data_IF_132847320642
#
_entry.id   IF_132847320642
#
_cell.length_a   1.000
_cell.length_b   1.000
_cell.length_c   1.000
_cell.angle_alpha   90.00
_cell.angle_beta   90.00
_cell.angle_gamma   90.00
#
_symmetry.space_group_name_H-M   'P 1'
#
loop_
_entity.id
_entity.type
_entity.pdbx_description
1 polymer ?
#
# COMPACT_ATOMS: atom_id res chain seq x y z
N UNK A 1 -47.28 -7.73 5.31
CA UNK A 1 -47.27 -7.29 6.41
C UNK A 1 -45.56 -6.28 6.89
N UNK A 2 -45.54 -5.49 7.17
CA UNK A 2 -44.33 -4.90 6.87
C UNK A 2 -43.00 -5.62 7.65
N UNK A 3 -41.72 -5.09 6.90
CA UNK A 3 -40.69 -4.43 7.52
C UNK A 3 -39.55 -4.29 6.48
N UNK A 4 -39.69 -3.40 5.57
CA UNK A 4 -38.59 -3.16 4.52
C UNK A 4 -37.30 -2.66 4.96
N UNK A 5 -37.14 -2.23 6.53
CA UNK A 5 -36.46 -1.60 7.34
C UNK A 5 -35.18 -2.82 7.59
N UNK A 6 -35.54 -4.61 7.47
CA UNK A 6 -35.38 -5.46 7.80
C UNK A 6 -34.12 -6.16 6.78
N UNK A 7 -34.80 -5.69 5.07
CA UNK A 7 -34.28 -6.19 4.15
C UNK A 7 -33.07 -5.27 3.47
N UNK A 8 -33.44 -4.18 3.56
CA UNK A 8 -32.34 -3.22 3.85
C UNK A 8 -31.09 -3.07 4.24
N UNK A 9 -30.93 -3.71 6.01
CA UNK A 9 -30.41 -3.40 7.17
C UNK A 9 -29.39 -5.06 6.52
N UNK A 10 -30.16 -5.96 6.14
CA UNK A 10 -29.55 -7.24 5.84
C UNK A 10 -28.77 -7.63 4.65
N UNK A 11 -29.01 -7.11 3.55
CA UNK A 11 -28.46 -6.49 2.42
C UNK A 11 -27.16 -5.68 2.98
N UNK A 12 -27.36 -4.39 3.48
CA UNK A 12 -26.07 -4.07 4.17
C UNK A 12 -25.28 -4.52 4.82
N UNK A 13 -25.54 -5.08 5.78
CA UNK A 13 -24.62 -6.27 6.54
C UNK A 13 -24.36 -7.58 5.57
N UNK A 14 -24.52 -7.99 4.96
CA UNK A 14 -24.00 -8.83 3.95
C UNK A 14 -23.36 -8.75 2.84
N UNK A 15 -23.63 -7.49 2.19
CA UNK A 15 -22.12 -6.79 1.65
C UNK A 15 -21.28 -6.20 2.49
N UNK A 16 -21.40 -5.57 3.41
CA UNK A 16 -20.31 -5.18 3.73
C UNK A 16 -19.75 -6.37 4.45
N UNK A 17 -20.02 -7.17 5.14
CA UNK A 17 -19.16 -8.39 5.56
C UNK A 17 -18.72 -8.89 4.31
N UNK A 18 -18.80 -8.82 3.37
CA UNK A 18 -18.13 -9.38 1.85
C UNK A 18 -17.11 -8.44 1.30
N UNK A 19 -17.61 -7.35 1.49
CA UNK A 19 -16.41 -6.23 0.97
C UNK A 19 -15.40 -6.16 2.23
N UNK A 20 -15.40 -6.34 3.80
CA UNK A 20 -14.80 -6.78 4.63
C UNK A 20 -13.96 -7.73 4.69
N UNK A 21 -14.20 -8.96 4.27
CA UNK A 21 -13.57 -10.13 3.87
C UNK A 21 -12.84 -10.06 2.70
N UNK A 22 -13.31 -9.41 1.97
CA UNK A 22 -12.26 -9.55 0.21
C UNK A 22 -11.52 -8.17 0.18
N UNK A 23 -11.96 -7.24 1.64
CA UNK A 23 -10.60 -6.55 1.33
C UNK A 23 -9.49 -6.70 2.59
N UNK A 24 -9.80 -7.52 3.35
CA UNK A 24 -8.95 -8.00 4.71
C UNK A 24 -7.14 -8.67 3.74
N UNK A 25 -6.42 -7.54 4.27
CA UNK A 25 -5.06 -8.56 3.29
C UNK A 25 -4.75 -8.02 2.09
N UNK A 26 -5.94 -7.43 0.70
CA UNK A 26 -5.77 -6.62 -0.16
C UNK A 26 -4.17 -5.89 0.22
N UNK A 27 -3.66 -5.46 -1.24
CA UNK A 27 -2.41 -4.76 -1.18
C UNK A 27 -3.18 -3.72 -1.19
N UNK A 28 -4.25 -3.02 -1.10
CA UNK A 28 -4.68 -1.25 -0.65
C UNK A 28 -4.99 -1.57 0.91
N UNK A 29 -5.34 -2.06 1.37
CA UNK A 29 -5.21 -2.29 2.47
C UNK A 29 -3.67 -2.05 3.34
N UNK A 30 -2.56 -2.81 2.81
CA UNK A 30 -1.31 -3.46 3.17
C UNK A 30 -1.33 -1.73 2.93
N UNK A 31 -0.80 -1.16 2.04
CA UNK A 31 -0.80 0.19 1.57
C UNK A 31 -1.19 1.32 2.59
N UNK A 32 -2.86 1.36 2.85
CA UNK A 32 -3.41 2.27 3.92
C UNK A 32 -2.55 2.19 5.14
N UNK A 33 -2.47 0.62 5.50
CA UNK A 33 -1.70 0.65 6.92
C UNK A 33 -0.04 1.14 7.18
N UNK A 34 0.58 0.76 5.61
CA UNK A 34 1.83 1.46 5.72
C UNK A 34 2.05 3.08 6.01
N UNK A 35 1.11 3.30 5.20
CA UNK A 35 0.80 4.63 5.35
C UNK A 35 0.44 5.75 6.17
N UNK A 36 -0.69 4.66 6.90
CA UNK A 36 -0.63 5.13 8.49
C UNK A 36 -0.30 5.29 9.48
N UNK A 37 1.82 4.55 9.64
CA UNK A 37 2.54 4.16 10.42
C UNK A 37 3.00 5.69 10.01
N UNK A 38 3.48 6.17 8.70
CA UNK A 38 3.94 7.39 9.28
C UNK A 38 3.15 8.85 8.90
N UNK A 39 2.53 9.08 8.58
CA UNK A 39 1.61 9.83 8.60
C UNK A 39 0.33 10.04 9.89
N UNK A 40 0.05 11.00 10.09
CA UNK A 40 -1.56 10.74 11.25
C UNK A 40 -2.66 10.44 10.79
N UNK A 41 -2.67 9.59 12.28
CA UNK A 41 -3.55 8.70 12.02
C UNK A 41 -5.11 8.42 11.24
N UNK A 42 -5.60 9.97 11.59
CA UNK A 42 -7.10 10.51 11.02
C UNK A 42 -6.89 11.08 9.59
N UNK A 43 -5.53 11.64 8.97
CA UNK A 43 -5.20 11.96 7.90
C UNK A 43 -5.43 10.82 6.96
N UNK A 44 -5.05 9.50 7.08
CA UNK A 44 -4.80 8.29 6.42
C UNK A 44 -6.61 7.77 6.52
N UNK A 45 -6.92 8.10 7.51
CA UNK A 45 -8.04 6.68 7.62
C UNK A 45 -9.13 7.89 6.99
N UNK A 46 -8.91 9.07 6.67
CA UNK A 46 -9.98 9.73 5.98
C UNK A 46 -9.60 9.73 4.47
N UNK A 47 -8.34 9.85 4.09
CA UNK A 47 -8.09 9.14 2.75
C UNK A 47 -8.88 7.78 2.24
N UNK A 48 -7.90 7.16 2.98
CA UNK A 48 -8.00 5.62 2.66
C UNK A 48 -10.15 5.50 2.62
N UNK A 49 -11.03 5.75 3.31
CA UNK A 49 -12.43 5.66 3.12
C UNK A 49 -12.76 6.68 1.91
N UNK A 50 -12.44 7.58 1.90
CA UNK A 50 -12.68 8.50 0.38
C UNK A 50 -12.46 7.47 -0.66
N UNK A 51 -11.20 7.20 -0.74
CA UNK A 51 -10.42 6.47 -2.04
C UNK A 51 -11.71 4.72 -2.39
N UNK A 52 -11.31 4.22 -0.83
CA UNK A 52 -12.09 3.22 -1.08
C UNK A 52 -13.96 3.44 -1.87
N UNK A 53 -14.51 4.78 -1.10
CA UNK A 53 -15.64 4.89 -1.34
C UNK A 53 -16.20 5.22 -3.19
N UNK A 54 -14.94 6.13 -3.51
CA UNK A 54 -15.09 6.26 -4.75
C UNK A 54 -14.66 5.02 -5.87
N UNK A 55 -14.18 4.24 -4.93
CA UNK A 55 -14.12 2.65 -5.82
C UNK A 55 -15.22 2.29 -5.93
N UNK A 56 -15.85 1.90 -4.85
CA UNK A 56 -16.74 1.04 -4.92
C UNK A 56 -17.79 1.69 -5.47
N UNK A 57 -18.46 2.96 -5.13
CA UNK A 57 -19.15 3.78 -6.07
C UNK A 57 -18.88 3.54 -7.67
N UNK A 58 -17.71 3.98 -8.47
CA UNK A 58 -17.20 3.67 -9.51
C UNK A 58 -17.90 1.90 -10.19
N UNK A 59 -17.18 1.27 -9.21
CA UNK A 59 -17.71 0.00 -9.81
C UNK A 59 -19.29 -0.57 -9.33
N UNK A 60 -19.74 -0.36 -8.37
CA UNK A 60 -21.13 -0.70 -8.88
C UNK A 60 -21.99 0.12 -10.02
N UNK A 61 -21.73 1.28 -10.11
CA UNK A 61 -22.26 2.11 -11.54
C UNK A 61 -22.06 1.21 -12.52
N UNK A 62 -20.81 1.08 -12.71
CA UNK A 62 -20.30 0.13 -13.74
C UNK A 62 -21.40 -1.05 -14.04
N UNK A 63 -21.00 -1.90 -12.53
CA UNK A 63 -21.80 -3.07 -12.73
C UNK A 63 -23.37 -3.04 -13.12
N UNK A 64 -24.07 -1.93 -12.54
CA UNK A 64 -25.06 -1.60 -12.90
C UNK A 64 -25.54 -1.13 -14.03
N UNK A 65 -24.83 -0.69 -14.64
CA UNK A 65 -24.65 -0.05 -16.45
C UNK A 65 -24.17 -1.43 -17.15
N UNK A 66 -23.67 -1.94 -16.97
CA UNK A 66 -22.84 -3.30 -17.65
C UNK A 66 -24.15 -4.17 -18.11
N UNK A 67 -25.12 -4.72 -17.26
CA UNK A 67 -26.55 -5.05 -17.57
C UNK A 67 -27.64 -4.71 -18.68
N UNK A 68 -27.31 -3.74 -18.54
CA UNK A 68 -28.03 -2.17 -19.40
C UNK A 68 -27.95 -2.41 -20.86
N UNK A 69 -26.41 -2.57 -20.60
CA UNK A 69 -25.70 -2.23 -22.57
C UNK A 69 -25.75 -3.62 -23.12
N UNK A 70 -25.34 -4.98 -22.29
CA UNK A 70 -25.89 -6.10 -23.24
C UNK A 70 -26.50 -7.31 -22.93
N UNK A 71 -27.35 -7.42 -23.78
CA UNK A 71 -27.72 -9.02 -23.59
C UNK A 71 -28.10 -10.03 -22.86
N UNK A 72 -28.37 -10.70 -21.74
CA UNK A 72 -27.73 -11.49 -20.45
C UNK A 72 -26.60 -12.51 -21.06
N UNK A 73 -27.15 -13.31 -22.46
CA UNK A 73 -26.93 -14.33 -23.36
C UNK A 73 -25.27 -13.68 -23.31
N UNK A 74 -24.86 -12.72 -23.72
CA UNK A 74 -23.36 -12.50 -24.13
C UNK A 74 -22.98 -12.20 -23.05
N UNK A 75 -23.37 -11.80 -21.96
CA UNK A 75 -22.45 -11.10 -20.57
C UNK A 75 -22.03 -12.41 -19.97
N UNK A 76 -22.80 -13.56 -20.27
CA UNK A 76 -22.46 -14.99 -19.35
C UNK A 76 -21.08 -15.23 -20.47
N UNK A 77 -21.07 -15.64 -21.66
CA UNK A 77 -20.27 -16.32 -22.37
C UNK A 77 -18.81 -15.21 -21.80
N UNK A 78 -19.33 -13.89 -22.19
CA UNK A 78 -18.00 -12.78 -22.00
C UNK A 78 -17.20 -12.72 -20.55
N UNK A 79 -18.04 -13.31 -19.45
CA UNK A 79 -17.66 -13.49 -18.36
C UNK A 79 -17.16 -14.42 -17.75
N UNK A 80 -17.52 -15.43 -18.15
CA UNK A 80 -16.83 -16.95 -18.63
C UNK A 80 -15.50 -16.79 -19.46
N UNK A 81 -15.57 -16.37 -20.54
CA UNK A 81 -14.45 -16.46 -20.81
C UNK A 81 -13.12 -15.54 -20.71
N UNK A 82 -13.49 -14.22 -20.23
CA UNK A 82 -12.41 -13.15 -18.88
C UNK A 82 -12.15 -13.94 -18.10
N UNK A 83 -13.20 -14.51 -16.88
CA UNK A 83 -12.53 -15.30 -15.78
C UNK A 83 -11.46 -16.21 -16.22
N UNK A 84 -11.71 -17.01 -17.52
CA UNK A 84 -10.32 -17.65 -17.58
C UNK A 84 -9.40 -17.54 -18.29
N UNK A 85 -9.08 -16.61 -19.17
CA UNK A 85 -8.16 -16.03 -18.93
C UNK A 85 -7.72 -15.22 -18.09
N UNK A 86 -7.97 -14.41 -17.34
CA UNK A 86 -7.42 -13.74 -15.99
C UNK A 86 -7.14 -14.78 -15.41
N UNK A 87 -7.50 -15.76 -14.49
CA UNK A 87 -7.33 -16.99 -14.04
C UNK A 87 -5.91 -18.04 -14.72
N UNK A 88 -5.79 -17.87 -15.91
CA UNK A 88 -4.64 -17.99 -16.46
C UNK A 88 -4.12 -17.57 -16.54
N UNK A 89 -3.59 -16.31 -16.72
CA UNK A 89 -2.87 -15.48 -16.93
C UNK A 89 -2.41 -15.29 -15.41
N UNK A 90 -2.77 -14.72 -14.24
CA UNK A 90 -2.37 -15.02 -13.09
C UNK A 90 -2.20 -15.96 -12.15
N UNK A 91 -2.42 -17.51 -13.12
CA UNK A 91 -1.81 -18.91 -12.60
C UNK A 91 -0.39 -18.42 -13.27
N UNK A 92 0.33 -18.10 -14.48
CA UNK A 92 1.11 -18.23 -15.20
C UNK A 92 2.11 -16.68 -14.97
N UNK A 93 1.73 -16.03 -13.96
CA UNK A 93 2.28 -14.80 -13.60
C UNK A 93 3.05 -15.22 -12.11
N UNK A 94 2.16 -16.02 -11.38
CA UNK A 94 2.20 -16.37 -10.08
C UNK A 94 3.52 -17.97 -10.25
N UNK A 95 3.15 -18.57 -11.52
CA UNK A 95 4.25 -19.52 -11.53
C UNK A 95 5.21 -19.21 -11.96
N UNK A 96 5.77 -18.37 -12.73
CA UNK A 96 6.89 -17.75 -13.24
C UNK A 96 7.54 -16.50 -12.70
N UNK A 97 7.26 -16.43 -11.14
CA UNK A 97 7.71 -15.57 -10.09
C UNK A 97 7.92 -13.93 -10.48
N UNK A 98 7.66 -14.18 -11.69
CA UNK A 98 7.90 -12.92 -12.58
C UNK A 98 7.15 -11.68 -12.12
N UNK A 99 6.81 -11.24 -10.96
CA UNK A 99 6.49 -9.95 -10.58
C UNK A 99 7.75 -9.07 -11.26
N UNK A 100 7.16 -8.57 -12.50
CA UNK A 100 8.32 -7.45 -13.22
C UNK A 100 7.71 -6.09 -12.58
N UNK A 101 6.92 -5.91 -11.44
CA UNK A 101 7.00 -4.37 -10.46
C UNK A 101 7.66 -4.90 -9.39
N UNK A 102 8.04 -6.10 -8.37
CA UNK A 102 8.76 -6.40 -7.96
C UNK A 102 10.17 -6.94 -7.96
N UNK A 103 10.48 -7.14 -8.68
CA UNK A 103 11.78 -7.47 -9.44
C UNK A 103 12.52 -5.72 -9.74
N UNK A 104 11.85 -5.24 -10.27
CA UNK A 104 12.56 -3.93 -10.35
C UNK A 104 12.22 -2.68 -9.33
N UNK A 105 11.67 -3.05 -8.39
CA UNK A 105 11.31 -2.37 -6.67
C UNK A 105 12.47 -3.11 -6.03
N UNK A 106 12.45 -4.17 -6.03
CA UNK A 106 13.61 -4.56 -5.22
C UNK A 106 15.08 -4.14 -5.31
N UNK A 107 15.34 -3.98 -6.88
CA UNK A 107 16.71 -3.22 -7.33
C UNK A 107 16.77 -2.06 -6.92
N UNK A 108 15.39 -1.25 -6.69
CA UNK A 108 15.52 0.29 -6.71
C UNK A 108 15.72 0.61 -5.28
N UNK A 109 14.90 -0.63 -4.15
CA UNK A 109 15.61 -0.49 -2.75
C UNK A 109 16.86 -1.24 -2.63
N UNK A 110 17.43 -1.38 -3.10
CA UNK A 110 19.27 -2.51 -3.01
C UNK A 110 19.51 -1.10 -3.51
N UNK A 111 19.49 -0.16 -4.11
CA UNK A 111 20.57 0.46 -4.81
C UNK A 111 20.49 1.99 -3.84
N UNK A 112 19.37 2.55 -2.99
CA UNK A 112 18.73 2.64 -2.19
C UNK A 112 19.80 2.84 -0.97
N UNK A 113 20.01 1.39 -0.44
CA UNK A 113 20.03 0.66 0.80
C UNK A 113 22.11 0.87 0.60
N UNK A 114 22.35 0.64 -0.67
CA UNK A 114 23.65 0.51 -0.81
C UNK A 114 24.10 2.03 -1.04
N UNK A 115 23.84 3.00 -1.30
CA UNK A 115 24.02 4.55 -1.10
C UNK A 115 23.89 5.37 -0.17
N UNK A 116 22.81 4.74 0.78
CA UNK A 116 22.55 4.82 2.53
C UNK A 116 23.77 4.38 3.12
N UNK A 117 24.46 3.26 3.03
CA UNK A 117 25.32 2.35 3.69
C UNK A 117 26.40 3.22 3.49
N UNK A 118 27.00 3.45 1.99
CA UNK A 118 28.16 3.98 1.70
C UNK A 118 28.09 5.27 2.33
N UNK A 119 27.47 6.06 2.29
CA UNK A 119 27.11 7.16 3.32
C UNK A 119 27.31 7.74 5.01
N UNK A 120 27.01 6.28 5.42
CA UNK A 120 27.42 5.66 6.62
C UNK A 120 28.40 5.52 7.14
N UNK A 121 29.02 4.95 6.36
CA UNK A 121 30.40 4.68 6.56
C UNK A 121 31.56 5.54 6.06
N UNK A 122 31.44 6.61 5.37
CA UNK A 122 32.21 7.78 5.24
C UNK A 122 32.49 9.06 6.03
N UNK A 123 31.39 8.63 7.31
CA UNK A 123 31.61 9.52 8.88
C UNK A 123 32.30 9.04 9.32
N UNK A 124 33.54 9.60 9.72
CA UNK A 124 34.52 10.10 11.07
C UNK A 124 34.20 9.29 12.17
N UNK A 125 35.39 8.85 12.71
CA UNK A 125 34.84 7.92 14.06
C UNK A 125 34.89 9.01 14.93
N UNK A 126 33.75 8.99 15.69
CA UNK A 126 33.60 10.15 17.10
C UNK A 126 34.32 9.47 18.14
N UNK A 127 35.61 9.69 17.95
CA UNK A 127 36.69 8.82 19.06
C UNK A 127 37.95 9.79 19.14
N UNK A 128 37.77 11.39 18.48
CA UNK A 128 38.76 12.01 19.32
C UNK A 128 38.49 13.02 20.76
N UNK A 129 38.20 12.30 21.41
CA UNK A 129 38.09 13.09 22.62
C UNK A 129 39.45 13.87 23.22
N UNK A 130 39.77 14.73 22.98
CA UNK A 130 40.76 15.50 23.85
C UNK A 130 40.58 15.64 25.09
N UNK A 131 40.93 15.18 26.04
CA UNK A 131 40.98 15.33 27.13
C UNK A 131 41.60 16.99 27.29
N UNK A 132 40.38 17.44 28.33
CA UNK A 132 41.37 18.72 29.17
C UNK A 132 42.11 18.41 30.36
N UNK A 133 43.37 19.23 30.47
CA UNK A 133 44.01 19.64 31.50
C UNK A 133 45.09 19.96 31.70
N UNK A 134 46.18 20.50 31.97
CA UNK A 134 47.47 21.40 33.05
C UNK A 134 48.04 21.81 32.14
N UNK A 135 49.10 22.90 32.53
CA UNK A 135 50.32 22.59 33.11
C UNK A 135 51.30 23.26 31.90
N UNK A 136 51.59 24.39 32.51
CA UNK A 136 52.99 24.91 31.16
C UNK A 136 52.87 25.94 30.67
N UNK A 137 53.21 26.90 30.84
CA UNK A 137 53.92 27.65 30.17
C UNK A 137 53.42 29.58 31.66
N UNK A 138 54.01 29.28 32.48
CA UNK A 138 54.34 30.90 33.61
C UNK A 138 54.87 31.75 32.24
N UNK A 139 54.42 32.98 32.69
CA UNK A 139 55.82 34.28 32.51
C UNK A 139 57.38 33.75 31.96
N UNK A 140 56.79 34.69 30.50
CA UNK A 140 58.47 35.10 30.20
C UNK A 140 57.61 35.70 28.39
N UNK A 141 58.32 37.01 28.64
CA UNK A 141 58.79 37.87 27.67
C UNK A 141 57.31 38.92 26.99
N UNK A 142 57.18 39.95 27.33
CA UNK A 142 58.56 41.17 27.77
C UNK A 142 58.07 41.96 26.49
N UNK A 143 58.63 43.60 27.29
CA UNK A 143 58.59 44.38 26.52
C UNK A 143 57.26 45.27 26.00
#
# INVERSE_FOLDING_TARGET
MAQPSSRFLEGFLKSWGVILASEIGDKTFLIAAVMAMRNSRRQVFAGAIASLAVMTALSAAMGWAAPNLVSPKYTHYAATALFFVFAARLLWESARGQSPDGDAELEAVERELRESSLSRNSGTPPGAMTPNGSTARSMESGA
#
